data_IF_364604370698
#
_entry.id   IF_364604370698
#
_cell.length_a   1.000
_cell.length_b   1.000
_cell.length_c   1.000
_cell.angle_alpha   90.00
_cell.angle_beta   90.00
_cell.angle_gamma   90.00
#
_symmetry.space_group_name_H-M   'P 1'
#
loop_
_entity.id
_entity.type
_entity.pdbx_description
1 polymer ?
#
# COMPACT_ATOMS: atom_id res chain seq x y z
N UNK A 1 9.99 -8.38 -24.50
CA UNK A 1 11.22 -8.03 -23.65
C UNK A 1 11.81 -8.83 -22.55
N UNK A 2 13.12 -9.10 -22.50
CA UNK A 2 13.48 -10.01 -21.26
C UNK A 2 12.57 -9.50 -19.93
N UNK A 3 12.47 -10.38 -18.77
CA UNK A 3 12.00 -10.14 -17.25
C UNK A 3 12.28 -9.34 -16.77
N UNK A 4 13.99 -9.27 -16.81
CA UNK A 4 15.01 -7.57 -16.11
C UNK A 4 14.81 -6.40 -16.77
N UNK A 5 14.18 -6.23 -18.31
CA UNK A 5 13.97 -4.90 -18.74
C UNK A 5 12.75 -4.98 -18.54
N UNK A 6 11.51 -5.48 -18.18
CA UNK A 6 10.25 -5.35 -17.84
C UNK A 6 10.17 -4.66 -16.69
N UNK A 7 11.14 -5.80 -15.40
CA UNK A 7 11.32 -5.26 -14.10
C UNK A 7 12.11 -3.57 -13.97
N UNK A 8 13.07 -3.58 -14.58
CA UNK A 8 13.81 -2.08 -14.69
C UNK A 8 12.38 -0.93 -14.79
N UNK A 9 11.79 -1.21 -16.07
CA UNK A 9 10.59 -0.18 -16.33
C UNK A 9 9.44 -0.33 -15.35
N UNK A 10 9.04 -0.98 -14.75
CA UNK A 10 8.15 -0.77 -13.82
C UNK A 10 8.45 0.28 -12.84
N UNK A 11 9.72 -0.55 -12.02
CA UNK A 11 10.11 0.47 -11.14
C UNK A 11 10.74 1.73 -11.44
N UNK A 12 11.43 2.12 -12.47
CA UNK A 12 11.62 3.28 -13.15
C UNK A 12 10.19 4.35 -13.38
N UNK A 13 9.13 3.62 -13.77
CA UNK A 13 8.00 4.36 -13.75
C UNK A 13 7.52 4.49 -12.35
N UNK A 14 7.61 3.44 -11.59
CA UNK A 14 7.43 3.92 -10.20
C UNK A 14 7.79 5.21 -9.22
N UNK A 15 9.20 4.73 -9.25
CA UNK A 15 10.54 5.54 -8.78
C UNK A 15 10.42 6.87 -8.88
N UNK A 16 10.65 7.29 -10.72
CA UNK A 16 10.95 8.40 -11.00
C UNK A 16 9.70 9.04 -11.92
N UNK A 17 8.76 8.27 -12.32
CA UNK A 17 7.79 9.03 -12.80
C UNK A 17 6.47 8.87 -12.26
N UNK A 18 6.40 8.30 -11.19
CA UNK A 18 5.26 8.77 -10.55
C UNK A 18 3.69 7.86 -10.88
N UNK A 19 3.85 6.57 -12.40
CA UNK A 19 2.89 6.39 -12.90
C UNK A 19 3.02 4.62 -12.30
N UNK A 20 2.21 4.86 -10.44
CA UNK A 20 1.70 3.94 -9.97
C UNK A 20 0.97 2.57 -10.54
N UNK A 21 0.43 3.09 -11.29
CA UNK A 21 -0.76 2.38 -11.80
C UNK A 21 -0.34 1.53 -12.83
N UNK A 22 0.67 2.13 -13.67
CA UNK A 22 0.78 1.43 -14.59
C UNK A 22 2.33 0.47 -14.42
N UNK A 23 2.85 0.99 -13.66
CA UNK A 23 3.87 0.11 -12.51
C UNK A 23 3.02 -1.25 -12.09
N UNK A 24 1.99 -1.27 -11.23
CA UNK A 24 1.22 -2.30 -10.99
C UNK A 24 0.68 -3.21 -11.84
N UNK A 25 -0.05 -2.52 -13.00
CA UNK A 25 -0.34 -3.02 -14.23
C UNK A 25 0.88 -4.09 -15.12
N UNK A 26 2.06 -3.48 -15.41
CA UNK A 26 3.56 -4.13 -16.05
C UNK A 26 3.52 -5.25 -14.88
N UNK A 27 3.39 -5.57 -13.78
CA UNK A 27 3.74 -5.69 -13.05
C UNK A 27 2.70 -7.35 -12.95
N UNK A 28 1.39 -6.84 -12.67
CA UNK A 28 0.48 -8.01 -13.54
C UNK A 28 0.70 -9.07 -14.16
N UNK A 29 1.09 -8.18 -15.18
CA UNK A 29 1.68 -8.98 -16.20
C UNK A 29 2.50 -10.12 -16.35
N UNK A 30 3.58 -9.48 -15.90
CA UNK A 30 4.61 -10.15 -15.86
C UNK A 30 4.50 -11.09 -14.72
N UNK A 31 3.47 -10.69 -13.40
CA UNK A 31 3.07 -12.24 -12.66
C UNK A 31 2.27 -13.58 -13.46
N UNK A 32 1.95 -12.78 -14.57
CA UNK A 32 1.30 -14.15 -15.49
C UNK A 32 2.34 -14.61 -16.22
N UNK A 33 3.36 -14.32 -16.60
CA UNK A 33 4.39 -15.22 -17.52
C UNK A 33 5.09 -16.30 -16.75
N UNK A 34 5.51 -17.04 -17.21
CA UNK A 34 6.06 -18.14 -16.33
C UNK A 34 7.66 -17.88 -16.50
N UNK A 35 7.95 -17.09 -17.49
CA UNK A 35 8.95 -16.78 -17.31
C UNK A 35 9.69 -15.33 -17.13
N UNK A 36 8.81 -14.55 -16.22
CA UNK A 36 9.31 -13.21 -15.41
C UNK A 36 8.90 -13.74 -13.87
N UNK A 37 9.00 -14.86 -13.66
CA UNK A 37 8.85 -15.55 -11.95
C UNK A 37 9.94 -15.20 -11.38
N UNK A 38 11.09 -14.93 -11.89
CA UNK A 38 12.39 -15.33 -11.12
C UNK A 38 12.18 -13.48 -11.04
N UNK A 39 12.01 -12.41 -10.95
CA UNK A 39 11.85 -11.35 -10.82
C UNK A 39 10.59 -10.46 -9.98
N UNK A 40 9.50 -11.27 -10.31
CA UNK A 40 8.12 -11.04 -9.61
C UNK A 40 8.16 -10.43 -8.07
N UNK A 41 8.60 -10.91 -7.68
CA UNK A 41 8.84 -10.58 -5.78
C UNK A 41 9.58 -9.49 -5.56
N UNK A 42 10.86 -9.41 -6.01
CA UNK A 42 11.43 -8.22 -5.65
C UNK A 42 10.54 -7.07 -6.46
N UNK A 43 10.59 -7.10 -7.91
CA UNK A 43 10.23 -6.36 -8.43
C UNK A 43 8.77 -5.73 -7.61
N UNK A 44 8.14 -6.85 -7.14
CA UNK A 44 6.68 -6.18 -6.51
C UNK A 44 6.62 -5.59 -4.95
N UNK A 45 7.59 -6.01 -4.64
CA UNK A 45 8.34 -5.39 -3.32
C UNK A 45 8.83 -4.25 -3.08
N UNK A 46 9.38 -3.91 -4.49
CA UNK A 46 9.84 -2.19 -4.71
C UNK A 46 9.04 -1.25 -4.82
N UNK A 47 8.32 -2.10 -6.04
CA UNK A 47 7.27 -0.97 -6.52
C UNK A 47 5.91 -0.52 -5.56
N UNK A 48 5.90 -0.83 -3.88
CA UNK A 48 5.06 -0.88 -3.27
C UNK A 48 5.52 -0.31 -2.84
N UNK A 49 5.13 1.28 -2.66
CA UNK A 49 5.56 2.17 -1.45
C UNK A 49 4.34 3.23 -0.73
N UNK A 50 3.45 2.60 -0.98
CA UNK A 50 2.15 2.77 -0.03
C UNK A 50 1.10 1.60 0.44
N UNK A 51 0.70 1.53 1.65
CA UNK A 51 -0.45 0.63 1.93
C UNK A 51 -1.47 0.59 1.30
N UNK A 52 -1.88 1.65 0.29
CA UNK A 52 -2.84 1.22 -0.79
C UNK A 52 -2.41 0.46 -1.50
N UNK A 53 -1.37 0.93 -2.28
CA UNK A 53 -0.98 0.15 -3.45
C UNK A 53 -0.58 -1.40 -2.78
N UNK A 54 -0.86 -2.28 -2.25
CA UNK A 54 -0.81 -3.52 -1.56
C UNK A 54 -2.41 -4.15 -1.84
N UNK A 55 -3.32 -3.17 -1.63
CA UNK A 55 -4.90 -3.61 -1.79
C UNK A 55 -4.70 -3.85 -3.39
N UNK A 56 -4.39 -2.34 -3.64
CA UNK A 56 -4.83 -1.81 -5.17
C UNK A 56 -4.28 -3.06 -6.49
N UNK A 57 -3.01 -3.17 -6.01
CA UNK A 57 -2.22 -4.62 -6.76
C UNK A 57 -2.73 -5.95 -7.00
N UNK A 58 -3.99 -6.32 -5.58
CA UNK A 58 -4.75 -7.47 -5.55
C UNK A 58 -5.90 -7.06 -6.37
N UNK A 59 -6.37 -6.23 -6.29
CA UNK A 59 -8.01 -5.60 -6.75
C UNK A 59 -7.16 -5.69 -8.56
N UNK A 60 -6.29 -5.05 -8.72
CA UNK A 60 -5.66 -5.25 -10.04
C UNK A 60 -5.60 -6.54 -10.94
N UNK A 61 -4.87 -7.31 -10.06
CA UNK A 61 -4.59 -8.81 -10.18
C UNK A 61 -6.12 -9.69 -10.20
N UNK A 62 -6.55 -9.42 -9.84
CA UNK A 62 -8.43 -9.93 -9.94
C UNK A 62 -8.90 -9.67 -10.72
N UNK A 63 -8.62 -8.38 -11.75
CA UNK A 63 -9.76 -7.56 -12.26
C UNK A 63 -10.36 -8.61 -13.48
N UNK A 64 -9.90 -9.80 -13.80
CA UNK A 64 -10.69 -10.59 -15.32
C UNK A 64 -11.04 -11.70 -14.18
N UNK A 65 -11.01 -11.95 -12.66
CA UNK A 65 -11.59 -12.70 -12.62
C UNK A 65 -10.49 -13.59 -10.89
N UNK A 66 -11.49 -13.78 -9.89
CA UNK A 66 -10.39 -14.29 -8.91
C UNK A 66 -9.70 -15.63 -8.75
N UNK A 67 -8.46 -15.72 -9.04
CA UNK A 67 -7.91 -16.74 -8.99
C UNK A 67 -6.52 -16.42 -8.04
N UNK A 68 -5.91 -17.74 -7.53
CA UNK A 68 -4.80 -17.82 -6.53
C UNK A 68 -3.55 -16.62 -6.83
N UNK A 69 -3.18 -16.54 -5.86
CA UNK A 69 -2.17 -15.35 -6.03
C UNK A 69 -1.26 -16.61 -6.33
N UNK A 70 0.00 -16.10 -7.20
CA UNK A 70 1.29 -16.83 -7.28
C UNK A 70 2.25 -16.92 -6.21
N UNK A 71 3.05 -18.28 -5.96
CA UNK A 71 4.01 -18.17 -5.06
C UNK A 71 4.82 -16.55 -4.70
N UNK A 72 5.20 -16.34 -6.11
CA UNK A 72 6.08 -15.22 -6.23
C UNK A 72 5.25 -13.89 -5.84
N UNK A 73 4.09 -13.37 -6.32
CA UNK A 73 2.93 -12.78 -5.87
C UNK A 73 3.38 -12.52 -4.24
N UNK A 74 2.92 -13.59 -3.76
CA UNK A 74 2.78 -13.61 -1.93
C UNK A 74 3.83 -13.55 -1.44
N UNK A 75 4.91 -13.69 -2.11
CA UNK A 75 6.41 -13.73 -1.73
C UNK A 75 6.65 -12.20 -1.66
N UNK A 76 6.21 -11.08 -2.88
CA UNK A 76 6.53 -10.02 -2.75
C UNK A 76 5.22 -9.36 -1.82
N UNK A 77 4.22 -9.61 -1.93
CA UNK A 77 3.59 -8.61 -1.19
C UNK A 77 3.88 -9.43 0.58
N UNK A 78 4.02 -10.07 0.86
CA UNK A 78 4.70 -10.61 2.13
C UNK A 78 6.10 -9.99 2.80
N UNK A 79 6.72 -9.54 1.30
CA UNK A 79 7.99 -8.82 1.87
C UNK A 79 7.66 -7.54 1.80
N UNK A 80 6.69 -6.98 1.25
CA UNK A 80 6.34 -5.30 1.06
C UNK A 80 5.55 -4.74 2.37
N UNK A 81 4.70 -5.51 3.05
CA UNK A 81 3.74 -5.46 3.80
C UNK A 81 4.58 -4.89 5.38
N UNK A 82 6.03 -5.23 5.61
CA UNK A 82 6.59 -5.29 6.58
C UNK A 82 7.02 -3.23 6.45
N UNK A 83 7.38 -2.75 5.83
CA UNK A 83 7.48 -1.58 5.50
C UNK A 83 6.67 -0.70 6.01
N UNK A 84 5.12 -0.65 6.23
CA UNK A 84 4.22 0.00 6.50
C UNK A 84 4.14 0.71 8.25
N UNK A 85 3.96 1.62 9.40
CA UNK A 85 3.83 1.87 10.15
C UNK A 85 2.27 2.28 10.38
N UNK A 86 1.60 1.91 11.59
CA UNK A 86 0.48 2.12 11.90
C UNK A 86 -0.22 2.75 11.64
N UNK A 87 0.40 4.10 11.71
CA UNK A 87 -0.04 5.47 11.01
C UNK A 87 -0.77 5.46 9.69
N UNK A 88 0.46 4.49 8.90
CA UNK A 88 0.35 4.62 7.02
C UNK A 88 -1.05 3.67 7.07
N UNK A 89 -0.85 2.08 7.55
CA UNK A 89 -1.62 1.53 7.77
C UNK A 89 -3.20 1.82 8.14
N UNK A 90 -3.43 2.67 9.08
CA UNK A 90 -4.86 3.00 9.66
C UNK A 90 -5.65 4.09 8.31
N UNK A 91 -4.58 4.96 7.56
CA UNK A 91 -4.89 5.93 6.85
C UNK A 91 -5.34 5.17 5.66
N UNK A 92 -5.66 4.06 5.49
CA UNK A 92 -6.28 3.34 4.21
C UNK A 92 -6.98 1.86 4.56
N UNK A 93 -7.56 2.43 5.85
CA UNK A 93 -8.76 0.54 6.15
C UNK A 93 -9.68 0.39 5.45
N UNK A 94 -10.53 2.18 4.75
CA UNK A 94 -11.26 2.00 3.80
C UNK A 94 -10.99 2.58 2.53
N UNK A 95 -9.72 2.07 1.45
CA UNK A 95 -9.03 2.39 0.69
C UNK A 95 -10.12 1.84 -0.67
N UNK A 96 -10.79 0.93 -0.52
CA UNK A 96 -11.46 -0.05 -1.27
C UNK A 96 -12.06 -1.32 -1.09
N UNK A 97 -12.36 -2.20 -2.09
CA UNK A 97 -13.19 -3.45 -2.19
C UNK A 97 -12.22 -4.32 -1.18
N UNK A 98 -10.57 -4.57 -1.54
CA UNK A 98 -9.73 -5.18 -0.79
C UNK A 98 -9.05 -4.32 0.10
N UNK A 99 -9.36 -4.95 1.51
CA UNK A 99 -8.82 -4.62 2.71
C UNK A 99 -7.40 -5.01 3.05
N UNK A 100 -6.66 -3.89 3.67
CA UNK A 100 -5.28 -4.27 4.23
C UNK A 100 -4.79 -5.88 4.97
N UNK A 101 -6.16 -6.33 5.67
CA UNK A 101 -6.03 -7.06 6.70
C UNK A 101 -6.06 -8.64 5.40
N UNK A 102 -7.21 -8.52 4.01
CA UNK A 102 -6.87 -9.77 3.38
C UNK A 102 -5.90 -9.52 2.62
N UNK A 103 -5.16 -8.88 2.64
CA UNK A 103 -3.99 -8.99 1.68
C UNK A 103 -2.37 -9.71 2.74
N UNK A 104 -2.76 -9.01 4.12
CA UNK A 104 -2.02 -10.04 4.81
C UNK A 104 -2.37 -11.10 4.77
N UNK A 105 -3.55 -11.88 5.51
CA UNK A 105 -4.03 -12.90 5.09
C UNK A 105 -3.66 -13.50 3.77
N UNK A 106 -4.09 -13.18 2.68
CA UNK A 106 -3.56 -13.62 1.51
C UNK A 106 -1.61 -14.31 1.01
N UNK A 107 -1.36 -13.04 1.26
CA UNK A 107 0.46 -13.20 1.32
C UNK A 107 1.47 -13.72 2.63
N UNK A 108 0.63 -14.72 3.26
CA UNK A 108 1.25 -14.91 4.92
C UNK A 108 2.24 -13.96 5.29
N UNK A 109 1.90 -13.06 5.42
CA UNK A 109 3.35 -12.00 5.93
C UNK A 109 3.74 -12.53 7.49
N UNK A 110 5.07 -12.02 7.74
CA UNK A 110 5.73 -12.28 8.77
C UNK A 110 5.96 -11.41 9.62
N UNK A 111 5.02 -10.50 10.81
CA UNK A 111 5.54 -9.33 11.52
C UNK A 111 7.63 -9.78 11.69
N UNK A 112 8.19 -8.70 11.47
CA UNK A 112 9.44 -8.51 11.48
C UNK A 112 9.91 -8.43 13.09
N UNK A 113 9.20 -8.11 14.36
CA UNK A 113 9.26 -7.99 15.60
C UNK A 113 8.13 -8.39 16.07
N UNK A 114 7.85 -8.27 17.65
CA UNK A 114 6.63 -8.18 18.51
C UNK A 114 6.08 -6.69 18.69
N UNK A 115 6.57 -5.62 18.45
CA UNK A 115 5.68 -4.71 18.12
C UNK A 115 4.93 -4.53 16.68
N UNK A 116 5.48 -5.09 15.76
CA UNK A 116 5.15 -5.04 14.98
C UNK A 116 3.37 -6.05 14.62
N UNK A 117 3.89 -6.83 15.48
CA UNK A 117 2.99 -8.05 15.34
C UNK A 117 1.73 -7.64 16.52
N UNK A 118 1.99 -6.42 17.14
CA UNK A 118 1.12 -6.03 18.19
C UNK A 118 -0.40 -5.38 17.07
N UNK A 119 0.60 -4.49 16.04
CA UNK A 119 -0.03 -3.56 14.98
C UNK A 119 -0.64 -4.57 14.28
N UNK A 120 -0.12 -5.58 13.85
CA UNK A 120 -0.86 -6.50 12.66
C UNK A 120 -2.28 -7.00 13.53
N UNK A 121 -2.40 -7.66 14.82
CA UNK A 121 -3.39 -7.43 15.51
C UNK A 121 -4.48 -6.94 15.60
N UNK A 122 -4.15 -5.52 15.96
CA UNK A 122 -4.97 -4.42 16.14
C UNK A 122 -5.54 -4.27 14.26
N UNK A 123 -4.71 -4.25 12.99
CA UNK A 123 -5.29 -4.63 12.06
C UNK A 123 -6.32 -5.39 11.56
N UNK A 124 -6.06 -6.78 12.06
CA UNK A 124 -6.85 -8.39 12.03
C UNK A 124 -8.36 -7.64 12.73
N UNK A 125 -8.52 -7.04 14.00
CA UNK A 125 -9.44 -6.94 14.49
C UNK A 125 -9.99 -5.13 14.18
N UNK A 126 -9.33 -4.87 12.92
CA UNK A 126 -10.46 -3.26 12.51
C UNK A 126 -10.33 -2.42 13.58
N UNK A 127 -8.60 -2.74 14.79
CA UNK A 127 -8.37 -1.72 15.90
C UNK A 127 -7.57 -0.51 15.75
N UNK A 128 -7.29 -0.07 14.63
CA UNK A 128 -6.00 0.47 13.99
C UNK A 128 -6.25 1.94 14.59
N UNK A 129 -5.11 2.68 15.60
CA UNK A 129 -5.58 3.93 16.47
C UNK A 129 -5.64 4.77 14.97
N UNK A 130 -7.10 5.33 14.65
CA UNK A 130 -7.30 6.13 13.39
C UNK A 130 -6.37 7.60 13.60
N UNK A 131 -5.59 7.75 13.42
CA UNK A 131 -4.78 8.95 13.45
C UNK A 131 -6.33 10.51 13.33
N UNK A 132 -6.25 11.09 14.52
CA UNK A 132 -6.84 12.03 14.40
C UNK A 132 -6.36 12.95 12.98
N UNK A 133 -7.19 13.01 11.67
CA UNK A 133 -6.63 13.83 10.78
C UNK A 133 -7.14 14.21 10.39
N UNK A 134 -7.27 16.03 10.40
CA UNK A 134 -6.74 17.02 9.72
C UNK A 134 -8.31 18.04 9.34
N UNK A 135 -9.64 17.28 9.63
CA UNK A 135 -10.36 18.37 9.02
C UNK A 135 -10.50 19.40 10.69
N UNK A 136 -10.36 18.58 11.53
CA UNK A 136 -10.42 19.49 13.00
C UNK A 136 -8.89 20.26 12.96
N UNK A 137 -7.85 20.06 12.54
CA UNK A 137 -6.90 20.84 12.99
C UNK A 137 -7.19 22.27 12.15
N UNK A 138 -7.10 21.74 10.70
CA UNK A 138 -7.46 23.02 9.46
C UNK A 138 -8.43 24.17 10.10
N UNK A 139 -9.12 23.36 10.76
CA UNK A 139 -10.58 24.15 11.23
C UNK A 139 -10.42 25.22 12.29
N UNK A 140 -9.63 24.73 13.07
CA UNK A 140 -9.10 25.40 14.24
C UNK A 140 -8.20 26.41 14.17
N UNK A 141 -7.17 26.03 13.36
CA UNK A 141 -6.44 27.27 12.97
C UNK A 141 -6.56 28.58 12.37
N UNK A 142 -7.85 28.15 10.94
CA UNK A 142 -8.20 29.06 10.76
C UNK A 142 -9.38 29.67 11.28
N UNK A 143 -10.35 29.48 12.16
CA UNK A 143 -11.07 30.29 13.49
C UNK A 143 -10.39 30.80 14.16
N UNK A 144 -9.47 30.60 14.43
CA UNK A 144 -8.13 31.25 15.62
C UNK A 144 -7.84 32.51 15.09
N UNK A 145 -7.09 32.17 13.99
CA UNK A 145 -6.41 33.40 13.00
C UNK A 145 -7.87 34.63 12.69
N UNK A 146 -8.83 33.98 12.61
CA UNK A 146 -10.44 35.25 11.93
C UNK A 146 -10.46 35.32 13.44
N UNK A 147 -10.74 35.04 14.38
CA UNK A 147 -10.26 35.90 15.77
C UNK A 147 -9.64 36.69 16.25
N UNK A 148 -8.42 36.58 16.11
CA UNK A 148 -7.56 37.48 16.64
C UNK A 148 -7.24 38.74 15.30
N UNK A 149 -7.83 38.94 14.30
CA UNK A 149 -7.56 39.55 13.52
C UNK A 149 -8.92 41.04 13.66
N UNK A 150 -10.51 40.34 13.75
CA UNK A 150 -11.45 41.17 14.78
C UNK A 150 -11.03 41.46 16.15
N UNK A 151 -9.88 41.02 16.91
CA UNK A 151 -10.01 41.80 17.90
C UNK A 151 -8.56 43.07 18.04
N UNK A 152 -7.82 42.94 17.11
CA UNK A 152 -6.91 44.19 16.78
C UNK A 152 -7.78 45.19 15.56
N UNK A 153 -8.74 45.00 15.24
CA UNK A 153 -9.39 46.57 14.47
C UNK A 153 -10.70 46.65 15.36
N UNK A 154 -10.21 46.56 16.49
CA UNK A 154 -11.53 47.33 17.68
C UNK A 154 -10.25 47.64 18.66
#
# INVERSE_FOLDING_TARGET
FTPECVAALAIEACEHSHLRHASLLLLREMARLRTHRRVVAETLERIIQRPADLCEFVALYWQDGRVPLSSQVKRGLAAAFPKFDERQLSSYEDAGPIKLRDVLFLCHAKPRDDQQAGVWKKLIWGRLAVPDTREIAISSDAAENAFKEKVSES
#
